data_IF_154551861510
#
_entry.id   IF_154551861510
#
_cell.length_a   1.000
_cell.length_b   1.000
_cell.length_c   1.000
_cell.angle_alpha   90.00
_cell.angle_beta   90.00
_cell.angle_gamma   90.00
#
_symmetry.space_group_name_H-M   'P 1'
#
loop_
_entity.id
_entity.type
_entity.pdbx_description
1 polymer ?
#
# COMPACT_ATOMS: atom_id res chain seq x y z
N UNK A 1 -17.46 -32.97 36.36
CA UNK A 1 -16.23 -33.52 35.46
C UNK A 1 -16.77 -33.58 33.75
N UNK A 2 -16.10 -32.80 33.18
CA UNK A 2 -16.52 -33.05 31.43
C UNK A 2 -16.35 -33.94 31.12
N UNK A 3 -17.57 -34.92 30.18
CA UNK A 3 -16.82 -35.91 29.96
C UNK A 3 -15.32 -36.09 28.81
N UNK A 4 -15.08 -37.40 28.70
CA UNK A 4 -13.96 -37.40 27.62
C UNK A 4 -14.21 -37.16 26.35
N UNK A 5 -15.71 -37.48 26.02
CA UNK A 5 -16.52 -37.54 24.52
C UNK A 5 -16.53 -35.89 24.51
N UNK A 6 -17.04 -34.53 25.34
CA UNK A 6 -16.83 -33.73 24.85
C UNK A 6 -15.70 -33.14 24.21
N UNK A 7 -14.43 -33.50 25.40
CA UNK A 7 -13.63 -33.08 24.83
C UNK A 7 -13.13 -33.88 23.79
N UNK A 8 -13.09 -34.91 23.36
CA UNK A 8 -12.94 -35.37 22.00
C UNK A 8 -13.95 -34.49 20.76
N UNK A 9 -15.01 -34.37 20.94
CA UNK A 9 -15.92 -33.26 20.25
C UNK A 9 -15.18 -31.57 19.87
N UNK A 10 -14.66 -31.92 20.89
CA UNK A 10 -13.85 -30.11 20.51
C UNK A 10 -12.66 -30.20 20.13
N UNK A 11 -11.72 -31.49 20.34
CA UNK A 11 -10.56 -31.53 19.78
C UNK A 11 -10.91 -32.05 18.36
N UNK A 12 -11.44 -32.70 18.20
CA UNK A 12 -11.95 -33.45 16.29
C UNK A 12 -12.89 -32.59 15.63
N UNK A 13 -12.82 -32.00 14.46
CA UNK A 13 -13.96 -31.27 14.42
C UNK A 13 -13.97 -31.22 12.92
N UNK A 14 -15.03 -31.76 12.22
CA UNK A 14 -14.97 -31.50 10.98
C UNK A 14 -14.24 -30.12 10.30
N UNK A 15 -12.79 -30.20 9.06
CA UNK A 15 -11.80 -28.99 8.91
C UNK A 15 -12.54 -28.18 8.22
N UNK A 16 -13.56 -28.41 7.21
CA UNK A 16 -14.22 -27.83 6.40
C UNK A 16 -15.12 -26.76 6.88
N UNK A 17 -15.85 -27.28 8.32
CA UNK A 17 -17.16 -27.21 8.72
C UNK A 17 -16.39 -25.91 9.76
N UNK A 18 -15.19 -26.33 10.47
CA UNK A 18 -14.67 -25.34 11.21
C UNK A 18 -13.82 -24.22 10.49
N UNK A 19 -13.15 -24.50 9.48
CA UNK A 19 -12.81 -23.28 8.60
C UNK A 19 -13.81 -22.42 8.24
N UNK A 20 -14.96 -22.75 7.78
CA UNK A 20 -15.79 -22.27 7.50
C UNK A 20 -16.65 -21.69 8.94
N UNK A 21 -16.65 -21.90 9.85
CA UNK A 21 -17.17 -21.23 11.15
C UNK A 21 -16.34 -19.90 11.18
N UNK A 22 -14.68 -19.77 11.71
CA UNK A 22 -13.83 -18.91 11.51
C UNK A 22 -13.85 -18.20 10.46
N UNK A 23 -14.34 -18.39 9.37
CA UNK A 23 -14.56 -17.19 7.94
C UNK A 23 -15.64 -16.86 7.89
N UNK A 24 -16.61 -16.95 8.74
CA UNK A 24 -18.30 -16.19 9.28
C UNK A 24 -17.72 -15.26 10.85
N UNK A 25 -16.40 -15.43 11.71
CA UNK A 25 -16.34 -14.58 12.31
C UNK A 25 -15.62 -13.57 11.94
N UNK A 26 -14.40 -13.71 10.72
CA UNK A 26 -13.55 -12.99 10.41
C UNK A 26 -14.47 -12.04 9.45
N UNK A 27 -15.73 -12.73 8.56
CA UNK A 27 -16.40 -11.77 8.14
C UNK A 27 -17.04 -10.64 8.87
N UNK A 28 -17.32 -11.40 9.84
CA UNK A 28 -19.03 -10.25 10.43
C UNK A 28 -17.95 -9.10 11.35
N UNK A 29 -16.49 -9.34 11.55
CA UNK A 29 -15.58 -8.87 11.72
C UNK A 29 -14.78 -7.26 11.10
N UNK A 30 -15.42 -7.83 9.89
CA UNK A 30 -14.95 -7.04 8.47
C UNK A 30 -15.71 -6.53 7.69
N UNK A 31 -16.97 -6.51 8.10
CA UNK A 31 -18.11 -6.45 7.11
C UNK A 31 -18.22 -4.51 7.21
N UNK A 32 -18.16 -3.95 8.75
CA UNK A 32 -18.09 -2.25 8.77
C UNK A 32 -16.79 -1.74 7.66
N UNK A 33 -15.96 -2.16 7.69
CA UNK A 33 -14.63 -1.54 6.73
C UNK A 33 -15.00 -1.63 5.13
N UNK A 34 -15.29 -2.87 5.01
CA UNK A 34 -15.50 -3.01 3.43
C UNK A 34 -16.68 -4.61 2.89
N UNK A 35 -16.82 -4.32 1.86
CA UNK A 35 -17.77 -5.53 1.30
C UNK A 35 -17.25 -5.88 -0.17
N UNK A 36 -17.48 -7.06 -0.79
CA UNK A 36 -17.40 -7.10 -2.19
C UNK A 36 -18.48 -7.67 -2.50
N UNK A 37 -18.54 -7.72 -4.32
CA UNK A 37 -19.59 -7.98 -5.04
C UNK A 37 -19.40 -8.77 -5.74
N UNK A 38 -20.43 -9.37 -6.23
CA UNK A 38 -20.57 -10.98 -7.00
C UNK A 38 -19.27 -11.00 -7.72
N UNK A 39 -18.90 -10.04 -8.18
CA UNK A 39 -17.82 -9.96 -9.42
C UNK A 39 -16.66 -10.04 -8.99
N UNK A 40 -16.50 -9.83 -7.20
CA UNK A 40 -15.24 -9.88 -7.19
C UNK A 40 -14.00 -8.44 -6.67
N UNK A 41 -15.27 -7.18 -7.04
CA UNK A 41 -15.19 -5.76 -6.89
C UNK A 41 -14.91 -5.69 -5.38
N UNK A 42 -13.95 -5.00 -4.89
CA UNK A 42 -13.90 -5.05 -3.54
C UNK A 42 -14.20 -2.99 -2.94
N UNK A 43 -15.31 -3.17 -2.18
CA UNK A 43 -15.76 -2.06 -2.10
C UNK A 43 -15.45 -1.49 -0.15
N UNK A 44 -14.64 -0.45 -0.42
CA UNK A 44 -14.23 0.11 1.01
C UNK A 44 -15.09 1.26 1.71
N UNK A 45 -15.52 1.02 2.54
CA UNK A 45 -16.81 1.53 3.42
C UNK A 45 -16.23 2.54 4.15
N UNK A 46 -15.13 2.00 5.00
CA UNK A 46 -14.07 2.95 5.84
C UNK A 46 -12.95 4.04 5.33
N UNK A 47 -13.66 5.33 4.74
CA UNK A 47 -12.26 5.86 3.92
C UNK A 47 -10.97 5.88 5.38
N UNK A 48 -11.19 6.17 6.38
CA UNK A 48 -10.45 6.75 7.27
C UNK A 48 -8.90 5.79 7.54
N UNK A 49 -9.89 4.64 7.09
CA UNK A 49 -8.80 3.68 7.06
C UNK A 49 -6.83 3.85 6.60
N UNK A 50 -6.03 3.48 7.33
CA UNK A 50 -4.79 3.59 6.32
C UNK A 50 -4.46 2.54 4.65
N UNK A 51 -3.94 3.35 3.70
CA UNK A 51 -3.97 2.61 2.29
C UNK A 51 -3.27 1.03 2.81
N UNK A 52 -2.87 1.03 3.78
CA UNK A 52 -1.66 -0.07 4.08
C UNK A 52 -2.81 -1.14 4.45
N UNK A 53 -3.77 -0.86 5.37
CA UNK A 53 -4.59 -1.04 5.91
C UNK A 53 -6.05 -1.98 4.88
N UNK A 54 -6.34 -1.18 3.92
CA UNK A 54 -7.00 -1.15 3.17
C UNK A 54 -6.36 -2.05 1.64
N UNK A 55 -5.58 -2.71 1.37
CA UNK A 55 -4.52 -3.74 0.59
C UNK A 55 -4.68 -4.68 1.71
N UNK A 56 -4.58 -4.78 3.18
CA UNK A 56 -4.84 -6.09 4.01
C UNK A 56 -6.17 -6.11 3.94
N UNK A 57 -7.12 -5.51 4.54
CA UNK A 57 -8.67 -6.07 4.23
C UNK A 57 -8.59 -6.45 3.03
N UNK A 58 -8.48 -5.70 0.97
CA UNK A 58 -8.68 -6.63 0.48
C UNK A 58 -7.78 -7.86 0.45
N UNK A 59 -6.65 -8.72 0.95
CA UNK A 59 -6.34 -9.49 1.02
C UNK A 59 -7.16 -10.45 1.50
N UNK A 60 -7.79 -9.88 2.39
CA UNK A 60 -8.38 -10.83 3.65
C UNK A 60 -9.77 -11.43 3.16
N UNK A 61 -10.42 -10.16 2.59
CA UNK A 61 -11.96 -10.12 2.30
C UNK A 61 -11.85 -11.18 0.99
N UNK A 62 -10.64 -10.88 0.15
CA UNK A 62 -10.97 -11.84 -1.12
C UNK A 62 -11.00 -13.50 -0.57
N UNK A 63 -10.09 -13.55 0.07
CA UNK A 63 -9.96 -14.80 0.92
C UNK A 63 -11.04 -15.49 1.20
N UNK A 64 -11.65 -14.77 2.64
CA UNK A 64 -12.92 -15.02 2.83
C UNK A 64 -14.23 -15.20 1.80
N UNK A 65 -13.78 -14.56 0.86
CA UNK A 65 -15.04 -14.69 -0.36
C UNK A 65 -15.06 -15.73 -0.77
N UNK A 66 -13.65 -16.27 -0.83
CA UNK A 66 -13.61 -17.35 -1.71
C UNK A 66 -14.01 -18.56 -1.35
N UNK A 67 -14.03 -18.71 0.41
CA UNK A 67 -14.60 -19.68 0.98
C UNK A 67 -15.87 -20.00 1.22
N UNK A 68 -17.11 -18.83 0.99
CA UNK A 68 -18.15 -19.04 0.67
C UNK A 68 -18.89 -19.08 -0.64
N UNK A 69 -17.71 -18.44 -1.81
CA UNK A 69 -18.56 -18.28 -3.17
C UNK A 69 -17.19 -18.86 -3.59
N UNK A 70 -16.81 -20.11 -4.51
CA UNK A 70 -15.59 -20.07 -5.42
C UNK A 70 -15.66 -20.13 -6.32
N UNK A 71 -16.38 -19.07 -7.01
CA UNK A 71 -16.54 -17.89 -8.57
C UNK A 71 -15.93 -16.92 -7.91
N UNK A 72 -15.62 -16.77 -6.97
CA UNK A 72 -14.69 -15.14 -6.22
C UNK A 72 -13.50 -16.08 -6.32
N UNK A 73 -12.53 -15.42 -7.09
CA UNK A 73 -10.86 -15.54 -7.27
C UNK A 73 -10.23 -15.50 -6.05
N UNK A 74 -9.32 -16.41 -5.40
CA UNK A 74 -8.93 -16.35 -3.98
C UNK A 74 -7.72 -15.02 -4.18
N UNK A 75 -7.37 -15.18 -5.27
CA UNK A 75 -6.08 -14.26 -5.70
C UNK A 75 -6.67 -12.85 -6.09
N UNK A 76 -5.43 -11.77 -6.02
CA UNK A 76 -5.78 -10.29 -6.51
C UNK A 76 -4.61 -10.18 -7.35
N UNK A 77 -4.99 -9.55 -8.25
CA UNK A 77 -3.69 -8.83 -9.11
C UNK A 77 -3.54 -7.49 -8.52
N UNK A 78 -2.04 -6.63 -8.70
CA UNK A 78 -1.63 -5.55 -8.40
C UNK A 78 -2.85 -4.39 -8.97
N UNK A 79 -3.09 -5.19 -10.45
CA UNK A 79 -3.99 -3.66 -11.03
C UNK A 79 -5.15 -3.48 -10.08
N UNK A 80 -5.91 -4.58 -9.96
CA UNK A 80 -6.73 -4.30 -8.77
C UNK A 80 -6.54 -3.75 -7.61
N UNK A 81 -5.38 -3.71 -6.88
CA UNK A 81 -5.21 -2.96 -5.65
C UNK A 81 -4.53 -1.59 -5.74
N UNK A 82 -4.30 -1.01 -7.45
CA UNK A 82 -3.91 -0.29 -7.79
C UNK A 82 -5.19 0.55 -8.00
N UNK A 83 -6.26 0.33 -9.11
CA UNK A 83 -7.59 1.18 -8.83
C UNK A 83 -8.13 0.74 -6.91
N UNK A 84 -8.12 0.17 -6.56
CA UNK A 84 -8.82 0.08 -5.20
C UNK A 84 -8.63 1.37 -4.26
N UNK A 85 -6.86 1.96 -4.25
CA UNK A 85 -6.52 2.73 -3.54
C UNK A 85 -6.23 4.17 -4.98
N UNK A 86 -7.07 3.83 -5.89
CA UNK A 86 -6.50 4.80 -7.18
C UNK A 86 -5.55 5.46 -7.50
N UNK A 87 -4.15 4.53 -7.11
CA UNK A 87 -2.44 4.37 -7.13
C UNK A 87 -1.93 4.35 -8.35
N UNK A 88 -0.95 4.58 -8.69
CA UNK A 88 -0.01 4.30 -9.67
C UNK A 88 0.54 2.43 -9.22
N UNK A 89 0.43 1.62 -10.34
CA UNK A 89 0.74 0.85 -9.96
C UNK A 89 2.23 0.20 -9.23
N UNK A 90 3.20 1.21 -9.62
CA UNK A 90 4.64 0.91 -8.79
C UNK A 90 4.36 1.75 -7.29
N UNK A 91 3.74 2.44 -6.59
CA UNK A 91 3.70 3.01 -5.48
C UNK A 91 2.99 2.02 -4.42
N UNK A 92 1.65 1.21 -5.30
CA UNK A 92 1.18 -0.08 -4.85
C UNK A 92 2.10 -0.92 -4.35
N UNK A 93 2.66 -1.67 -5.86
CA UNK A 93 3.66 -3.10 -5.77
C UNK A 93 5.14 -2.32 -4.76
N UNK A 94 5.32 -0.97 -4.17
CA UNK A 94 6.20 -0.69 -3.39
C UNK A 94 5.50 -1.31 -1.55
N UNK A 95 4.37 -0.66 -1.71
CA UNK A 95 3.64 -0.69 -0.33
C UNK A 95 3.83 -2.38 0.28
N UNK A 96 3.00 -3.14 -1.34
CA UNK A 96 2.90 -4.36 -1.05
C UNK A 96 4.87 -5.10 -0.95
N UNK A 97 5.27 -4.84 -1.63
CA UNK A 97 6.86 -5.17 -1.01
C UNK A 97 7.58 -5.00 -0.13
N UNK A 98 6.73 -3.97 0.73
CA UNK A 98 7.02 -3.70 2.64
C UNK A 98 6.24 -4.68 3.27
N UNK A 99 4.79 -4.97 3.00
CA UNK A 99 3.75 -5.29 3.62
C UNK A 99 4.33 -7.27 3.45
N UNK A 100 5.32 -7.86 2.47
CA UNK A 100 5.05 -9.17 2.25
C UNK A 100 6.55 -9.25 3.39
N UNK A 101 7.61 -8.11 3.00
CA UNK A 101 8.72 -8.37 3.79
C UNK A 101 8.85 -8.34 4.95
N UNK A 102 7.90 -7.46 5.76
CA UNK A 102 7.90 -7.09 7.38
C UNK A 102 6.97 -8.27 7.81
N UNK A 103 5.92 -8.30 7.28
CA UNK A 103 4.72 -9.18 8.19
C UNK A 103 4.30 -10.23 7.45
N UNK A 104 5.35 -10.75 6.00
CA UNK A 104 4.71 -11.98 5.62
C UNK A 104 2.95 -12.22 4.91
N UNK A 105 2.65 -11.06 5.31
CA UNK A 105 1.16 -10.82 5.27
C UNK A 105 0.52 -11.68 3.64
N UNK A 106 0.98 -11.84 2.75
CA UNK A 106 0.58 -12.32 1.58
C UNK A 106 1.84 -12.93 0.51
N UNK A 107 1.77 -14.18 -0.34
CA UNK A 107 2.60 -14.96 -1.08
C UNK A 107 2.51 -14.41 -2.36
N UNK A 108 3.42 -14.29 -3.42
CA UNK A 108 3.57 -13.91 -4.84
C UNK A 108 3.06 -15.70 -5.50
N UNK A 109 2.03 -15.74 -6.05
CA UNK A 109 1.83 -16.56 -7.03
C UNK A 109 2.31 -16.87 -7.90
N UNK A 110 1.88 -15.64 -9.31
CA UNK A 110 2.74 -15.08 -10.45
C UNK A 110 2.89 -13.83 -10.18
N UNK A 111 3.33 -13.32 -11.81
CA UNK A 111 3.48 -12.12 -11.86
C UNK A 111 2.64 -10.93 -11.77
N UNK A 112 2.43 -10.33 -10.89
CA UNK A 112 1.28 -9.70 -10.46
C UNK A 112 0.20 -9.46 -9.90
N UNK A 113 0.54 -10.94 -9.66
CA UNK A 113 -0.46 -12.01 -8.54
C UNK A 113 -0.17 -12.43 -7.16
N UNK A 114 -1.19 -12.52 -6.42
CA UNK A 114 -0.93 -12.39 -4.63
C UNK A 114 -2.25 -13.03 -4.29
N UNK A 115 -1.78 -13.53 -2.99
CA UNK A 115 -2.52 -14.67 -2.19
C UNK A 115 -1.99 -13.94 -0.65
N UNK A 116 -3.39 -14.12 0.34
CA UNK A 116 -2.59 -13.75 1.51
C UNK A 116 -2.34 -15.36 2.24
N UNK A 117 -1.71 -15.08 3.62
CA UNK A 117 -1.18 -15.90 4.37
C UNK A 117 -2.48 -16.55 5.31
N UNK A 118 -2.48 -17.69 5.63
CA UNK A 118 -3.66 -17.95 6.49
C UNK A 118 -3.30 -17.87 7.88
N UNK A 119 -2.27 -17.72 8.25
CA UNK A 119 -2.03 -17.35 9.68
C UNK A 119 -1.71 -16.29 10.19
N UNK A 120 -1.68 -15.24 9.33
CA UNK A 120 -1.76 -13.38 9.59
C UNK A 120 -3.23 -13.00 9.95
N UNK A 121 -3.80 -13.54 9.15
CA UNK A 121 -5.46 -13.27 9.18
C UNK A 121 -6.11 -13.04 10.33
N UNK A 122 -6.16 -13.72 11.18
CA UNK A 122 -6.55 -13.71 12.94
C UNK A 122 -5.98 -12.20 13.55
N UNK A 123 -4.41 -12.54 13.86
CA UNK A 123 -3.90 -11.30 14.41
C UNK A 123 -4.04 -10.31 13.67
N UNK A 124 -3.99 -9.44 12.37
CA UNK A 124 -4.67 -8.92 11.92
C UNK A 124 -6.00 -7.99 11.86
N UNK A 125 -7.06 -8.93 12.36
CA UNK A 125 -8.36 -8.56 12.28
C UNK A 125 -7.98 -7.90 13.90
N UNK A 126 -7.76 -8.71 14.63
CA UNK A 126 -7.44 -8.65 16.28
C UNK A 126 -6.71 -7.31 15.93
N UNK A 127 -5.48 -7.00 15.72
CA UNK A 127 -4.77 -5.37 15.47
C UNK A 127 -5.92 -4.46 14.73
N UNK A 128 -6.61 -5.02 13.89
CA UNK A 128 -7.46 -3.41 13.20
C UNK A 128 -8.67 -3.57 14.30
N UNK A 129 -9.09 -4.24 15.21
CA UNK A 129 -10.00 -3.65 16.18
C UNK A 129 -9.53 -3.47 17.57
N UNK A 130 -8.54 -3.54 17.91
CA UNK A 130 -7.33 -2.81 18.50
C UNK A 130 -7.34 -1.23 18.47
N UNK A 131 -7.18 -0.91 16.96
CA UNK A 131 -6.62 0.35 16.70
C UNK A 131 -7.79 1.39 16.63
N UNK A 132 -9.26 0.80 16.34
CA UNK A 132 -10.48 1.38 16.61
C UNK A 132 -10.84 2.23 18.36
N UNK A 133 -9.95 1.40 18.77
CA UNK A 133 -10.18 2.01 20.70
C UNK A 133 -9.29 2.78 21.02
N UNK A 134 -8.34 3.31 19.99
CA UNK A 134 -6.82 4.16 20.60
C UNK A 134 -7.11 5.64 19.55
N UNK A 135 -7.28 5.67 17.98
CA UNK A 135 -7.10 7.11 17.72
C UNK A 135 -8.17 7.79 17.07
N UNK A 136 -8.75 9.05 17.09
CA UNK A 136 -9.63 9.82 16.66
C UNK A 136 -9.30 10.29 15.67
N UNK A 137 -9.66 10.90 14.19
CA UNK A 137 -9.80 12.40 13.84
C UNK A 137 -8.36 12.04 13.02
N UNK A 138 -8.64 12.03 11.67
CA UNK A 138 -7.82 12.53 10.63
C UNK A 138 -8.62 12.98 9.20
N UNK A 139 -8.24 14.85 8.88
CA UNK A 139 -8.80 15.54 8.17
C UNK A 139 -8.73 14.90 6.53
N UNK A 140 -9.86 14.99 5.49
CA UNK A 140 -9.54 14.21 4.51
C UNK A 140 -9.02 16.05 3.95
N UNK A 141 -8.66 15.61 2.85
CA UNK A 141 -8.01 16.73 1.56
C UNK A 141 -8.67 16.79 0.23
N UNK A 142 -9.01 17.79 -0.58
CA UNK A 142 -9.63 17.28 -2.12
C UNK A 142 -8.40 17.89 -2.96
N UNK A 143 -8.51 17.37 -4.30
CA UNK A 143 -7.40 17.41 -5.50
C UNK A 143 -8.21 18.76 -6.48
N UNK A 144 -7.19 18.91 -7.28
CA UNK A 144 -7.90 19.76 -8.78
C UNK A 144 -6.57 19.64 -9.52
N UNK A 145 -6.98 19.22 -10.88
CA UNK A 145 -6.00 18.64 -11.56
C UNK A 145 -5.63 19.76 -12.76
N UNK A 146 -4.45 20.03 -13.41
CA UNK A 146 -3.58 21.06 -14.17
C UNK A 146 -2.77 19.88 -15.07
N UNK A 147 -2.37 20.86 -16.25
CA UNK A 147 -1.38 20.25 -17.26
C UNK A 147 -0.89 21.71 -18.03
N UNK A 148 -0.20 21.19 -19.29
CA UNK A 148 0.75 19.91 -19.91
C UNK A 148 1.82 20.74 -20.46
N UNK A 149 3.02 19.92 -20.54
CA UNK A 149 3.97 20.38 -21.02
C UNK A 149 5.04 18.87 -21.16
N UNK A 150 5.76 18.41 -22.54
CA UNK A 150 6.52 17.20 -23.35
C UNK A 150 7.72 17.84 -23.01
N UNK A 151 8.71 16.86 -22.42
CA UNK A 151 10.27 16.69 -22.84
C UNK A 151 10.44 15.30 -22.87
N UNK A 152 11.85 14.96 -23.50
CA UNK A 152 12.09 13.47 -23.77
C UNK A 152 12.10 12.49 -22.42
N UNK A 153 10.79 11.67 -22.31
CA UNK A 153 9.93 11.21 -21.58
C UNK A 153 11.25 10.14 -20.37
N UNK A 154 10.94 10.58 -19.16
CA UNK A 154 11.56 9.62 -18.12
C UNK A 154 9.90 9.44 -17.54
N UNK A 155 10.67 7.86 -17.72
CA UNK A 155 9.45 6.86 -17.12
C UNK A 155 9.32 6.39 -15.69
N UNK A 156 8.05 5.75 -14.43
CA UNK A 156 8.27 5.82 -13.37
C UNK A 156 8.40 6.88 -12.54
N UNK A 157 8.98 6.71 -11.63
CA UNK A 157 9.28 7.27 -10.65
C UNK A 157 10.52 8.60 -11.00
N UNK A 158 10.93 8.47 -11.88
CA UNK A 158 11.82 9.80 -12.72
C UNK A 158 10.94 10.65 -12.94
N UNK A 159 9.52 10.27 -13.80
CA UNK A 159 8.12 11.08 -14.67
C UNK A 159 7.91 12.18 -13.10
N UNK A 160 7.40 11.84 -12.25
CA UNK A 160 7.22 12.07 -11.05
C UNK A 160 7.64 13.05 -10.20
N UNK A 161 9.24 13.07 -10.27
CA UNK A 161 10.31 13.67 -9.83
C UNK A 161 10.11 14.63 -10.86
N UNK A 162 10.62 14.59 -12.41
CA UNK A 162 10.17 15.66 -13.26
C UNK A 162 8.71 16.78 -12.99
N UNK A 163 7.48 15.73 -13.20
CA UNK A 163 6.53 16.65 -12.81
C UNK A 163 6.47 17.39 -11.77
N UNK A 164 6.47 16.89 -10.48
CA UNK A 164 6.22 17.58 -9.02
C UNK A 164 7.10 18.50 -8.25
N UNK A 165 8.58 17.96 -9.26
CA UNK A 165 9.86 18.21 -8.06
C UNK A 165 10.30 19.60 -9.04
N UNK A 166 10.87 19.06 -10.21
CA UNK A 166 11.87 19.57 -11.44
C UNK A 166 10.77 20.95 -11.78
N UNK A 167 9.65 20.49 -12.82
CA UNK A 167 8.86 21.33 -13.20
C UNK A 167 8.51 22.02 -12.35
N UNK A 168 7.86 21.87 -11.16
CA UNK A 168 7.33 23.10 -10.32
C UNK A 168 8.06 23.50 -9.31
N UNK A 169 9.31 23.71 -9.51
CA UNK A 169 10.21 24.49 -8.64
C UNK A 169 10.55 24.37 -7.45
N UNK A 170 10.19 23.17 -7.09
CA UNK A 170 10.29 22.51 -5.85
C UNK A 170 11.65 22.77 -5.02
N UNK A 171 12.86 22.83 -5.94
CA UNK A 171 14.32 22.72 -5.93
C UNK A 171 14.70 24.33 -6.34
N UNK A 172 13.84 24.90 -6.06
CA UNK A 172 14.39 26.30 -6.35
C UNK A 172 14.87 26.91 -4.97
N UNK A 173 15.04 26.09 -3.85
CA UNK A 173 15.64 26.15 -2.57
C UNK A 173 16.57 24.89 -2.34
N UNK A 174 17.44 24.79 -1.64
CA UNK A 174 17.99 23.65 -1.24
C UNK A 174 17.21 22.84 -0.28
N UNK A 175 16.77 21.73 -1.34
CA UNK A 175 15.82 20.27 -0.40
C UNK A 175 16.60 18.92 -0.32
N UNK A 176 16.11 18.20 0.97
CA UNK A 176 16.29 17.49 0.96
C UNK A 176 15.65 16.04 0.50
N UNK A 177 15.95 14.91 0.70
CA UNK A 177 15.43 13.69 0.11
C UNK A 177 14.21 13.46 0.94
N UNK A 178 13.97 13.92 2.29
CA UNK A 178 12.76 14.01 3.67
C UNK A 178 11.72 14.91 3.01
N UNK A 179 11.99 15.85 2.82
CA UNK A 179 11.10 16.87 1.73
C UNK A 179 10.42 16.45 0.31
N UNK A 180 11.34 15.81 -0.20
CA UNK A 180 11.09 15.73 -1.78
C UNK A 180 10.28 14.05 -1.22
N UNK A 181 10.23 13.36 -0.52
CA UNK A 181 9.54 12.42 -0.71
C UNK A 181 8.17 12.79 0.04
N UNK A 182 8.09 13.67 1.32
CA UNK A 182 6.88 13.91 1.48
C UNK A 182 6.32 14.86 0.20
N UNK A 183 6.69 15.56 -0.50
CA UNK A 183 5.85 16.12 -1.06
C UNK A 183 5.53 15.08 -2.46
N UNK A 184 6.42 14.19 -2.90
CA UNK A 184 5.94 13.00 -3.37
C UNK A 184 4.71 11.88 -2.62
N UNK A 185 4.41 12.26 -1.59
CA UNK A 185 3.42 10.99 -0.80
C UNK A 185 2.32 12.16 -0.97
N UNK A 186 2.58 13.46 -0.80
CA UNK A 186 1.27 14.33 -0.82
C UNK A 186 0.32 13.98 -2.09
N UNK A 187 1.01 13.81 -3.30
CA UNK A 187 0.35 13.94 -4.74
C UNK A 187 0.50 12.57 -5.07
N UNK A 188 0.46 11.25 -3.94
CA UNK A 188 0.00 9.47 -3.94
C UNK A 188 1.10 8.88 -4.85
N UNK A 189 2.18 10.04 -5.53
CA UNK A 189 3.37 9.06 -6.19
C UNK A 189 3.96 8.16 -5.24
N UNK A 190 5.03 7.04 -5.94
CA UNK A 190 5.96 6.29 -5.05
C UNK A 190 7.01 7.44 -4.79
N UNK A 191 7.08 7.45 -3.69
CA UNK A 191 7.91 8.04 -2.23
C UNK A 191 8.61 7.15 -1.57
N UNK A 192 9.56 6.10 -1.86
CA UNK A 192 10.59 5.64 -1.09
C UNK A 192 11.49 6.32 -1.04
N UNK A 193 12.65 5.97 -0.07
CA UNK A 193 13.40 7.35 -0.34
C UNK A 193 15.09 6.91 -0.68
N UNK A 194 15.11 5.46 -1.03
CA UNK A 194 16.41 5.05 -1.58
C UNK A 194 16.08 5.33 -3.22
N UNK A 195 14.77 4.96 -3.25
CA UNK A 195 14.57 5.00 -5.11
C UNK A 195 14.23 6.10 -5.53
N UNK A 196 14.20 7.04 -5.00
CA UNK A 196 13.75 8.44 -5.08
C UNK A 196 15.27 8.99 -5.02
N UNK A 197 16.06 8.60 -3.83
CA UNK A 197 17.38 9.68 -3.97
C UNK A 197 18.23 8.97 -5.30
N UNK A 198 18.40 7.87 -5.47
CA UNK A 198 18.74 6.93 -6.56
C UNK A 198 18.67 7.44 -8.12
N UNK A 199 17.20 7.93 -8.19
CA UNK A 199 16.70 8.54 -9.06
C UNK A 199 17.37 10.22 -9.54
N UNK A 200 17.07 10.91 -8.36
CA UNK A 200 17.63 12.08 -8.44
C UNK A 200 18.81 12.06 -8.78
N UNK A 201 19.93 11.57 -8.41
CA UNK A 201 21.81 11.19 -8.51
C UNK A 201 21.67 11.16 -10.34
N UNK A 202 21.24 9.40 -10.45
CA UNK A 202 21.33 9.33 -11.64
C UNK A 202 20.48 10.14 -12.92
N UNK A 203 19.30 10.35 -12.84
CA UNK A 203 18.72 11.13 -13.76
C UNK A 203 18.38 12.65 -13.98
N UNK A 204 18.72 12.92 -12.40
CA UNK A 204 18.89 14.62 -12.94
C UNK A 204 20.29 15.61 -12.62
N UNK A 205 20.75 14.70 -11.63
CA UNK A 205 21.96 15.50 -11.44
C UNK A 205 23.16 14.38 -12.28
N UNK A 206 23.73 13.58 -12.54
CA UNK A 206 24.32 12.97 -13.73
C UNK A 206 24.35 13.18 -15.21
N UNK A 207 22.88 13.11 -15.66
CA UNK A 207 22.71 12.39 -16.96
C UNK A 207 22.46 13.90 -17.19
N UNK A 208 21.35 14.88 -16.64
CA UNK A 208 21.23 16.46 -17.52
C UNK A 208 21.44 17.29 -16.90
N UNK A 209 22.65 17.60 -16.31
CA UNK A 209 23.02 18.65 -15.26
C UNK A 209 21.41 19.51 -14.67
N UNK A 210 20.26 18.94 -14.26
CA UNK A 210 19.36 20.00 -13.86
C UNK A 210 19.45 20.46 -12.77
N UNK A 211 19.78 19.34 -11.52
CA UNK A 211 20.20 19.48 -10.14
C UNK A 211 21.15 19.76 -9.21
N UNK A 212 21.94 20.30 -8.81
CA UNK A 212 23.00 20.08 -8.28
C UNK A 212 23.45 19.81 -6.94
N UNK A 213 24.23 18.56 -6.50
CA UNK A 213 24.56 18.24 -5.06
C UNK A 213 24.80 19.64 -4.57
N UNK A 214 24.09 19.55 -3.14
CA UNK A 214 25.16 20.85 -2.01
C UNK A 214 25.70 19.94 -0.90
N UNK A 215 26.77 19.35 -0.57
CA UNK A 215 27.56 18.88 0.59
C UNK A 215 26.89 19.96 1.97
N UNK A 216 26.26 18.92 2.52
CA UNK A 216 25.98 19.53 4.20
C UNK A 216 27.73 19.86 5.10
N UNK A 217 28.05 21.01 5.56
CA UNK A 217 29.17 20.89 6.34
C UNK A 217 28.93 20.10 7.64
N UNK A 218 28.16 20.71 8.22
CA UNK A 218 27.81 20.16 9.30
C UNK A 218 27.16 19.07 9.67
N UNK A 219 27.63 17.77 9.01
CA UNK A 219 27.38 16.05 9.06
C UNK A 219 25.83 15.84 8.76
N UNK A 220 24.91 17.03 8.28
CA UNK A 220 23.88 16.60 7.89
C UNK A 220 23.27 16.36 6.81
N UNK A 221 22.44 16.00 6.28
CA UNK A 221 21.77 15.12 5.35
C UNK A 221 21.94 16.14 3.82
N UNK A 222 22.46 15.52 2.84
CA UNK A 222 22.90 16.15 1.71
C UNK A 222 21.81 16.71 1.18
N UNK A 223 21.72 18.30 0.30
CA UNK A 223 20.47 18.55 -0.08
C UNK A 223 20.53 19.02 -1.40
N UNK A 224 19.66 19.10 -2.70
CA UNK A 224 19.76 19.09 -4.01
C UNK A 224 18.87 20.58 -4.27
N UNK A 225 19.20 21.07 -5.47
CA UNK A 225 18.95 22.83 -5.61
C UNK A 225 19.19 22.70 -7.61
N UNK A 226 18.14 23.35 -7.62
CA UNK A 226 18.09 23.62 -9.01
C UNK A 226 19.08 24.21 -9.95
N UNK A 227 19.62 24.05 -10.46
CA UNK A 227 20.62 24.37 -12.00
C UNK A 227 19.91 25.72 -12.68
N UNK A 228 20.26 27.41 -12.50
CA UNK A 228 20.09 27.68 -13.60
C UNK A 228 20.52 27.73 -14.33
N UNK A 229 20.07 27.28 -15.81
CA UNK A 229 21.25 27.86 -16.57
C UNK A 229 20.68 29.17 -16.81
#
# INVERSE_FOLDING_TARGET
MKNDNDIKNLLIVDGDNYSRQIMEEFAKKLIKYAKISKNGDIIILDNSLSPDNKLKIAFVLRFIAHTFDNNIPETITLKELANLLSERLEAVGSRLSQIMKKENFAKKVKKGVYLVQYFVIDKFITDLENKEHSIGSGKKRTIKSGSKRKDKAVTGVGKDILELLVNNNFFKTPKTIKEACEKLKEETRFHNPKVVDMTIRKTFVNSKKILKRIPNPDKGKAKWLYVNR
#
